data_IF_479152793793
#
_entry.id   IF_479152793793
#
_cell.length_a   1.000
_cell.length_b   1.000
_cell.length_c   1.000
_cell.angle_alpha   90.00
_cell.angle_beta   90.00
_cell.angle_gamma   90.00
#
_symmetry.space_group_name_H-M   'P 1'
#
loop_
_entity.id
_entity.type
_entity.pdbx_description
1 polymer ?
#
# COMPACT_ATOMS: atom_id res chain seq x y z
N UNK A 1 -44.45 2.65 -23.07
CA UNK A 1 -43.53 3.14 -23.45
C UNK A 1 -42.41 4.28 -23.50
N UNK A 2 -41.45 3.39 -22.96
CA UNK A 2 -40.28 4.54 -23.56
C UNK A 2 -38.90 2.58 -23.29
N UNK A 3 -38.42 2.49 -24.80
CA UNK A 3 -37.14 2.22 -24.92
C UNK A 3 -36.12 3.10 -23.65
N UNK A 4 -35.48 2.48 -23.39
CA UNK A 4 -33.97 1.65 -24.00
C UNK A 4 -32.76 1.17 -22.72
N UNK A 5 -31.97 0.80 -23.65
CA UNK A 5 -30.31 0.43 -23.45
C UNK A 5 -29.87 -0.21 -21.89
N UNK A 6 -29.29 -1.64 -22.07
CA UNK A 6 -27.56 -2.07 -21.84
C UNK A 6 -27.68 -3.10 -21.64
N UNK A 7 -27.22 -4.33 -22.91
CA UNK A 7 -26.86 -5.81 -22.27
C UNK A 7 -25.20 -5.36 -23.36
N UNK A 8 -24.53 -5.43 -22.21
CA UNK A 8 -23.02 -5.82 -22.69
C UNK A 8 -22.40 -7.17 -22.81
N UNK A 9 -22.39 -7.52 -23.77
CA UNK A 9 -21.94 -9.04 -24.11
C UNK A 9 -20.35 -9.09 -24.07
N UNK A 10 -19.92 -9.76 -22.85
CA UNK A 10 -18.44 -10.52 -22.96
C UNK A 10 -18.29 -11.52 -23.85
N UNK A 11 -16.75 -11.25 -25.00
CA UNK A 11 -16.30 -12.47 -25.46
C UNK A 11 -15.13 -12.06 -25.24
N UNK A 12 -13.90 -12.46 -25.22
CA UNK A 12 -12.79 -12.52 -24.44
C UNK A 12 -12.38 -13.67 -25.78
N UNK A 13 -11.52 -12.77 -26.84
CA UNK A 13 -10.93 -14.33 -27.93
C UNK A 13 -9.34 -14.48 -27.81
N UNK A 14 -9.28 -15.43 -27.26
CA UNK A 14 -7.77 -16.06 -26.52
C UNK A 14 -7.67 -16.94 -28.42
N UNK A 15 -6.98 -16.49 -29.16
CA UNK A 15 -5.85 -17.18 -30.25
C UNK A 15 -4.85 -17.95 -29.85
N UNK A 16 -4.98 -19.22 -29.32
CA UNK A 16 -3.65 -20.14 -29.11
C UNK A 16 -3.12 -20.67 -30.71
N UNK A 17 -2.01 -20.53 -31.06
CA UNK A 17 -1.22 -21.25 -32.41
C UNK A 17 0.15 -21.76 -31.71
N UNK A 18 0.12 -22.68 -31.79
CA UNK A 18 1.18 -23.37 -31.80
C UNK A 18 2.50 -24.14 -33.45
N UNK A 19 3.76 -24.08 -32.79
CA UNK A 19 4.44 -24.80 -33.96
C UNK A 19 5.21 -23.92 -34.92
N UNK A 20 5.90 -24.04 -35.05
CA UNK A 20 7.18 -24.72 -36.15
C UNK A 20 8.33 -24.01 -35.51
N UNK A 21 9.38 -25.53 -36.31
CA UNK A 21 11.21 -25.84 -35.55
C UNK A 21 11.87 -24.82 -36.50
N UNK A 22 12.95 -24.30 -36.28
CA UNK A 22 13.83 -24.14 -36.89
C UNK A 22 15.01 -23.98 -36.39
N UNK A 23 16.27 -24.93 -36.59
CA UNK A 23 17.70 -25.07 -35.82
C UNK A 23 18.33 -24.28 -36.65
N UNK A 24 19.28 -23.68 -35.37
CA UNK A 24 20.44 -23.20 -35.91
C UNK A 24 21.81 -23.03 -34.51
N UNK A 25 22.42 -23.52 -34.67
CA UNK A 25 23.77 -23.50 -33.35
C UNK A 25 24.21 -22.27 -33.61
N UNK A 26 24.69 -21.81 -32.10
CA UNK A 26 26.07 -21.46 -31.51
C UNK A 26 26.01 -21.09 -30.00
N UNK A 27 27.17 -21.74 -29.91
CA UNK A 27 27.35 -21.86 -28.33
C UNK A 27 28.02 -20.49 -27.97
N UNK A 28 27.65 -19.42 -26.76
CA UNK A 28 28.43 -18.48 -26.16
C UNK A 28 27.75 -18.77 -24.59
N UNK A 29 28.55 -18.99 -23.73
CA UNK A 29 28.72 -18.84 -22.35
C UNK A 29 28.98 -17.55 -22.05
N UNK A 30 28.06 -16.77 -21.67
CA UNK A 30 28.20 -15.52 -20.90
C UNK A 30 27.34 -15.28 -19.65
N UNK A 31 28.03 -15.84 -18.62
CA UNK A 31 27.78 -15.42 -17.03
C UNK A 31 26.79 -14.49 -16.85
N UNK A 32 26.02 -14.15 -16.66
CA UNK A 32 25.09 -13.15 -16.51
C UNK A 32 24.90 -12.80 -14.96
N UNK A 33 25.50 -12.51 -14.14
CA UNK A 33 25.30 -11.95 -12.97
C UNK A 33 23.76 -12.04 -12.19
N UNK A 34 23.80 -12.74 -11.31
CA UNK A 34 22.39 -12.15 -11.05
C UNK A 34 22.38 -11.06 -9.86
N UNK A 35 21.77 -10.15 -10.67
CA UNK A 35 20.97 -9.20 -10.21
C UNK A 35 20.16 -9.19 -9.10
N UNK A 36 20.70 -8.71 -8.00
CA UNK A 36 19.75 -8.76 -7.01
C UNK A 36 19.14 -7.41 -6.81
N UNK A 37 17.95 -7.66 -7.79
CA UNK A 37 16.79 -6.79 -7.91
C UNK A 37 16.90 -5.85 -6.48
N UNK A 38 17.71 -5.05 -5.92
CA UNK A 38 17.35 -4.49 -4.55
C UNK A 38 15.86 -3.42 -4.67
N UNK A 39 15.26 -4.75 -3.32
CA UNK A 39 13.73 -4.26 -3.25
C UNK A 39 14.04 -2.42 -2.74
N UNK A 40 13.95 -1.73 -3.57
CA UNK A 40 13.85 -0.66 -3.59
C UNK A 40 12.42 -0.04 -2.98
N UNK A 41 12.50 -0.20 -1.40
CA UNK A 41 11.33 -0.09 -0.54
C UNK A 41 11.50 1.36 -0.42
N UNK A 42 11.15 2.63 -0.96
CA UNK A 42 10.08 3.65 -0.53
C UNK A 42 11.36 4.17 -0.14
N UNK A 43 12.12 5.24 -0.78
CA UNK A 43 12.77 6.26 -0.32
C UNK A 43 11.76 7.01 0.65
N UNK A 44 11.97 6.76 2.15
CA UNK A 44 10.81 7.65 3.45
C UNK A 44 11.52 9.15 3.51
N UNK A 45 12.73 9.66 2.62
CA UNK A 45 13.28 10.85 2.48
C UNK A 45 12.10 11.71 1.95
N UNK A 46 11.27 12.72 2.73
CA UNK A 46 10.18 13.82 2.52
C UNK A 46 9.35 13.95 2.93
N UNK A 47 8.72 13.37 4.39
CA UNK A 47 7.59 13.65 5.44
C UNK A 47 8.21 14.84 6.05
N UNK A 48 7.39 15.67 5.49
CA UNK A 48 7.70 17.31 6.48
C UNK A 48 6.49 17.00 7.68
N UNK A 49 5.81 16.27 7.56
CA UNK A 49 4.38 16.42 8.47
C UNK A 49 3.29 14.93 8.02
N UNK A 50 3.17 14.79 9.57
CA UNK A 50 2.38 13.10 9.92
C UNK A 50 1.21 13.39 9.45
N UNK A 51 0.48 14.43 8.07
CA UNK A 51 -0.78 14.60 8.44
C UNK A 51 -0.76 14.49 6.82
N UNK A 52 0.82 14.81 5.84
CA UNK A 52 1.05 14.53 4.79
C UNK A 52 0.26 12.68 4.49
N UNK A 53 -0.30 13.10 3.07
CA UNK A 53 -0.80 12.11 2.26
C UNK A 53 0.85 11.53 1.87
N UNK A 54 0.65 10.18 2.12
CA UNK A 54 2.04 9.39 1.45
C UNK A 54 1.46 8.28 0.56
N UNK A 55 2.13 7.80 -0.92
CA UNK A 55 1.63 6.67 -1.36
C UNK A 55 2.29 5.69 -1.08
N UNK A 56 2.55 5.37 0.33
CA UNK A 56 3.50 4.17 0.92
C UNK A 56 2.56 2.84 0.01
N UNK A 57 2.93 1.80 0.15
CA UNK A 57 2.50 0.37 0.13
C UNK A 57 2.35 -0.32 1.56
N UNK A 58 1.51 -1.04 2.51
CA UNK A 58 1.69 -1.52 2.80
C UNK A 58 1.84 -3.24 3.06
N UNK A 59 2.82 -4.06 4.02
CA UNK A 59 2.65 -5.55 4.08
C UNK A 59 1.60 -6.13 4.82
N UNK A 60 1.28 -7.38 5.04
CA UNK A 60 0.50 -8.05 5.87
C UNK A 60 1.70 -8.64 7.10
N UNK A 61 1.08 -7.92 8.04
CA UNK A 61 1.56 -8.16 9.47
C UNK A 61 2.96 -7.12 9.74
N UNK A 62 2.61 -5.75 8.83
CA UNK A 62 3.36 -4.50 8.74
C UNK A 62 3.15 -4.33 10.16
N UNK A 63 3.99 -3.37 11.10
CA UNK A 63 3.64 -2.42 12.17
C UNK A 63 3.83 -0.93 11.36
N UNK A 64 2.51 -0.84 12.04
CA UNK A 64 2.29 1.13 11.47
C UNK A 64 1.74 2.31 12.68
N UNK A 65 1.69 3.06 12.03
CA UNK A 65 1.50 4.20 13.58
C UNK A 65 -0.08 4.68 12.71
N UNK A 66 -1.46 4.85 13.64
CA UNK A 66 -2.25 5.20 12.94
C UNK A 66 -2.55 6.45 13.52
N UNK A 67 -3.20 7.62 13.00
CA UNK A 67 -4.17 8.54 13.85
C UNK A 67 -5.65 8.32 14.19
N UNK A 68 -5.93 8.25 15.44
CA UNK A 68 -7.02 8.40 15.89
C UNK A 68 -8.31 9.73 15.75
N UNK A 69 -8.80 9.68 14.30
CA UNK A 69 -9.49 11.15 14.09
C UNK A 69 -10.28 11.75 15.41
N UNK A 70 -10.47 10.97 16.19
CA UNK A 70 -11.73 11.39 17.88
C UNK A 70 -10.76 12.64 18.62
N UNK A 71 -9.75 11.61 19.21
CA UNK A 71 -8.59 12.52 20.11
C UNK A 71 -7.20 12.97 19.71
N UNK A 72 -6.99 12.80 18.48
CA UNK A 72 -6.13 13.27 17.45
C UNK A 72 -4.99 12.70 17.78
N UNK A 73 -4.28 11.42 18.83
CA UNK A 73 -3.84 10.64 18.92
C UNK A 73 -3.52 9.93 17.90
N UNK A 74 -1.86 9.28 18.33
CA UNK A 74 -0.98 8.31 17.20
C UNK A 74 -1.24 7.29 17.98
N UNK A 75 -1.53 6.10 17.51
CA UNK A 75 -1.61 4.59 18.26
C UNK A 75 -0.80 3.53 17.29
N UNK A 76 -0.22 2.88 17.58
CA UNK A 76 0.04 1.86 17.02
C UNK A 76 -0.40 0.82 16.45
N UNK A 77 -0.50 0.28 15.12
CA UNK A 77 -1.47 -1.00 14.44
C UNK A 77 -0.32 -2.02 13.74
N UNK A 78 -1.58 -2.99 13.13
CA UNK A 78 -0.76 -4.29 12.62
C UNK A 78 -1.77 -4.03 10.97
N UNK A 79 -1.26 -4.22 10.37
CA UNK A 79 -1.88 -4.59 8.66
C UNK A 79 -2.17 -5.99 9.07
N UNK A 80 -3.90 -6.06 9.07
CA UNK A 80 -4.28 -7.59 9.22
C UNK A 80 -4.44 -8.10 7.41
N UNK A 81 -4.57 -7.55 6.58
CA UNK A 81 -4.70 -7.77 5.26
C UNK A 81 -3.59 -7.36 4.04
N UNK A 82 -3.66 -8.38 2.96
CA UNK A 82 -3.61 -7.52 1.52
C UNK A 82 -4.04 -7.06 0.80
N UNK A 83 -5.45 -7.22 1.13
CA UNK A 83 -6.48 -7.07 0.04
C UNK A 83 -6.96 -5.67 0.68
N UNK A 84 -6.83 -4.69 -0.61
CA UNK A 84 -7.18 -3.13 -0.37
C UNK A 84 -8.25 -2.92 -1.03
N UNK A 85 -8.89 -2.31 -0.27
CA UNK A 85 -10.31 -1.84 -1.17
C UNK A 85 -10.12 -0.42 -1.66
N UNK A 86 -10.82 -0.05 -3.18
CA UNK A 86 -10.76 1.05 -3.99
C UNK A 86 -12.14 2.24 -3.03
N UNK A 87 -11.69 3.12 -2.59
CA UNK A 87 -12.86 4.17 -2.01
C UNK A 87 -11.76 5.73 -2.49
N UNK A 88 -13.42 6.68 -2.53
CA UNK A 88 -13.14 7.77 -2.82
C UNK A 88 -12.00 7.83 -1.57
N UNK A 89 -10.74 8.84 -1.35
CA UNK A 89 -9.89 9.64 -0.44
C UNK A 89 -10.27 11.34 -0.40
N UNK A 90 -9.64 12.01 0.69
CA UNK A 90 -9.95 13.04 1.22
C UNK A 90 -9.69 13.84 0.18
N UNK A 91 -9.19 14.05 -1.06
CA UNK A 91 -8.97 15.26 -2.17
C UNK A 91 -9.77 14.62 -3.52
N UNK A 92 -11.13 13.52 -3.52
CA UNK A 92 -11.94 13.33 -4.19
C UNK A 92 -11.41 12.44 -5.37
N UNK A 93 -10.18 12.20 -5.27
CA UNK A 93 -9.37 10.96 -5.82
C UNK A 93 -9.60 9.91 -5.63
N UNK A 94 -9.71 8.72 -6.42
CA UNK A 94 -9.87 7.14 -5.69
C UNK A 94 -8.39 6.12 -5.44
N UNK A 95 -8.52 6.30 -4.01
CA UNK A 95 -7.29 5.62 -3.49
C UNK A 95 -7.61 4.45 -2.82
N UNK A 96 -6.64 3.60 -2.08
CA UNK A 96 -6.36 2.35 -1.49
C UNK A 96 -6.66 2.52 0.09
N UNK A 97 -7.08 1.57 0.25
CA UNK A 97 -7.65 1.85 1.59
C UNK A 97 -7.41 -0.07 2.27
N UNK A 98 -6.71 0.25 3.22
CA UNK A 98 -6.00 -0.94 4.03
C UNK A 98 -7.30 -1.00 5.70
N UNK A 99 -6.81 -2.73 5.82
CA UNK A 99 -6.98 -2.92 6.98
C UNK A 99 -6.23 -3.06 8.36
N UNK A 100 -6.55 -2.37 9.16
CA UNK A 100 -5.68 -2.44 10.00
C UNK A 100 -6.42 -2.68 11.99
N UNK A 101 -5.31 -3.48 12.48
CA UNK A 101 -5.83 -3.86 13.86
C UNK A 101 -4.65 -2.42 14.43
N UNK A 102 -5.65 -1.94 14.81
CA UNK A 102 -5.47 -0.33 16.23
C UNK A 102 -5.37 -1.26 17.53
N UNK A 103 -4.34 -0.84 18.45
CA UNK A 103 -4.33 -0.82 19.94
C UNK A 103 -4.54 0.61 20.22
N UNK A 104 -5.85 0.81 20.41
CA UNK A 104 -5.99 1.58 21.32
C UNK A 104 -6.89 1.40 23.03
N UNK A 105 -5.94 1.88 24.12
CA UNK A 105 -6.22 1.91 25.78
C UNK A 105 -6.54 0.01 26.03
N UNK A 106 -5.74 -0.45 25.52
CA UNK A 106 -6.14 -2.00 25.91
C UNK A 106 -6.28 -2.69 25.08
N UNK A 107 -7.61 -2.42 23.90
CA UNK A 107 -8.50 -2.49 23.38
C UNK A 107 -7.83 -3.07 21.98
N UNK A 108 -7.89 -3.74 20.80
CA UNK A 108 -7.92 -3.48 19.64
C UNK A 108 -9.11 -3.76 18.82
N UNK A 109 -9.01 -2.51 18.05
CA UNK A 109 -10.05 -2.15 16.88
C UNK A 109 -9.76 -2.28 15.40
N UNK A 110 -10.34 -3.39 14.64
CA UNK A 110 -9.74 -3.02 12.85
C UNK A 110 -10.54 -1.74 12.64
N UNK A 111 -9.50 -1.43 11.73
CA UNK A 111 -9.82 0.04 10.81
C UNK A 111 -9.35 0.38 9.89
N UNK A 112 -10.47 0.47 8.75
CA UNK A 112 -10.21 0.96 7.30
C UNK A 112 -9.62 2.32 7.00
N UNK A 113 -8.44 2.34 6.68
CA UNK A 113 -7.37 3.78 6.53
C UNK A 113 -7.20 3.62 5.34
N UNK A 114 -6.50 4.90 4.53
CA UNK A 114 -5.26 5.17 3.69
C UNK A 114 -4.16 6.05 3.48
N UNK A 115 -3.17 6.15 3.49
CA UNK A 115 -2.14 6.82 3.96
C UNK A 115 -1.91 8.13 3.04
N UNK A 116 -2.77 7.79 1.85
CA UNK A 116 -3.31 9.40 1.05
C UNK A 116 -3.94 9.97 1.62
N UNK A 117 -4.60 10.24 2.85
CA UNK A 117 -5.26 10.36 3.95
C UNK A 117 -4.49 11.17 5.12
N UNK A 118 -3.22 10.78 5.05
CA UNK A 118 -2.43 11.21 6.10
C UNK A 118 -2.87 9.95 7.50
N UNK A 119 -3.70 9.24 7.58
CA UNK A 119 -4.19 8.58 8.85
C UNK A 119 -3.31 7.43 8.97
N UNK A 120 -2.64 6.67 8.09
CA UNK A 120 -1.57 5.98 8.73
C UNK A 120 -0.17 6.33 8.02
N UNK A 121 0.86 5.64 8.89
CA UNK A 121 2.29 6.31 8.65
C UNK A 121 2.69 4.32 8.96
N UNK A 122 4.35 3.93 8.14
CA UNK A 122 4.46 3.17 8.38
C UNK A 122 5.57 2.82 10.02
N UNK A 123 5.85 2.31 9.99
CA UNK A 123 7.00 1.95 11.43
C UNK A 123 8.00 2.21 11.15
N UNK A 124 8.69 3.32 10.66
CA UNK A 124 10.62 3.90 10.66
C UNK A 124 10.47 4.64 11.46
N UNK A 125 11.99 4.67 11.26
CA UNK A 125 12.30 5.90 12.36
C UNK A 125 12.13 7.42 11.90
N UNK A 126 12.16 7.54 11.00
CA UNK A 126 11.70 9.28 10.34
C UNK A 126 10.25 9.49 10.82
N UNK A 127 9.33 8.37 10.82
CA UNK A 127 8.01 8.78 11.19
C UNK A 127 7.91 8.59 12.95
N UNK A 128 8.68 7.92 13.77
CA UNK A 128 8.73 7.93 14.96
C UNK A 128 9.76 9.10 15.80
N UNK A 129 10.86 9.69 14.85
CA UNK A 129 11.29 11.14 14.66
C UNK A 129 9.97 12.10 14.71
N UNK A 130 9.09 12.12 14.13
CA UNK A 130 8.37 13.21 13.78
C UNK A 130 7.18 13.28 14.59
N UNK A 131 6.82 11.76 15.05
CA UNK A 131 5.81 11.56 16.40
C UNK A 131 6.44 11.96 17.55
N UNK A 132 7.55 12.07 17.93
CA UNK A 132 8.58 12.22 18.82
C UNK A 132 8.42 13.89 18.82
N UNK A 133 8.96 15.00 17.96
CA UNK A 133 8.66 16.12 17.71
C UNK A 133 7.24 17.09 18.21
N UNK A 134 6.56 16.43 17.83
CA UNK A 134 5.02 16.21 17.86
C UNK A 134 4.26 15.87 19.25
N UNK A 135 5.53 15.50 20.09
CA UNK A 135 4.84 14.75 21.50
C UNK A 135 3.50 13.83 21.50
N UNK A 136 3.07 12.98 20.64
CA UNK A 136 2.91 11.76 20.23
C UNK A 136 3.55 10.50 20.85
N UNK A 137 4.52 10.55 20.97
CA UNK A 137 5.70 9.91 21.22
C UNK A 137 6.55 9.77 22.64
N UNK A 138 6.52 9.26 23.64
CA UNK A 138 7.51 9.77 24.36
C UNK A 138 9.34 9.17 24.73
N UNK A 139 10.09 9.77 24.55
CA UNK A 139 11.60 9.39 24.79
C UNK A 139 11.69 8.29 25.91
N UNK A 140 11.76 6.91 25.42
CA UNK A 140 12.30 5.71 26.25
C UNK A 140 13.79 5.93 26.35
#
# INVERSE_FOLDING_TARGET
>A
MPSTTSDRKVQSRIKATNVARGARASSESSDTSQERAEDDQSTCSGLDDLDQPWPYQFKVRETVWVRIQEDGKWCQGTVISSKTTTDKVREGATGKYWRVNVRNDGKTVPMKLSPQNGDIKPDNEEVRALLRINGFLEFE
#
